data_IF_630377193334
#
_entry.id   IF_630377193334
#
_cell.length_a   1.000
_cell.length_b   1.000
_cell.length_c   1.000
_cell.angle_alpha   90.00
_cell.angle_beta   90.00
_cell.angle_gamma   90.00
#
_symmetry.space_group_name_H-M   'P 1'
#
loop_
_entity.id
_entity.type
_entity.pdbx_description
1 polymer ?
#
# COMPACT_ATOMS: atom_id res chain seq x y z
N UNK A 1 4.78 -35.86 -0.25
CA UNK A 1 6.32 -36.53 -1.18
C UNK A 1 5.99 -36.05 -2.91
N UNK A 2 5.90 -35.08 -3.14
CA UNK A 2 4.94 -34.89 -4.38
C UNK A 2 6.45 -35.40 -5.86
N UNK A 3 6.13 -36.05 -6.68
CA UNK A 3 7.39 -36.81 -7.21
C UNK A 3 7.76 -35.61 -7.74
N UNK A 4 9.11 -35.52 -8.00
CA UNK A 4 9.92 -34.58 -8.37
C UNK A 4 10.33 -34.35 -9.95
N UNK A 5 9.83 -35.41 -10.70
CA UNK A 5 9.84 -36.06 -12.40
C UNK A 5 9.10 -35.83 -12.98
N UNK A 6 8.58 -33.93 -13.16
CA UNK A 6 7.54 -34.19 -14.60
C UNK A 6 8.38 -34.24 -15.70
N UNK A 7 8.43 -35.62 -16.48
CA UNK A 7 9.23 -35.95 -17.62
C UNK A 7 8.76 -34.79 -18.80
N UNK A 8 10.17 -34.66 -19.48
CA UNK A 8 10.11 -33.88 -20.93
C UNK A 8 8.95 -34.50 -21.59
N UNK A 9 7.78 -34.08 -21.51
CA UNK A 9 6.66 -34.25 -22.95
C UNK A 9 6.69 -33.16 -23.87
N UNK A 10 6.85 -33.60 -25.25
CA UNK A 10 6.00 -33.34 -25.90
C UNK A 10 5.16 -32.50 -25.81
N UNK A 11 4.69 -31.13 -26.09
CA UNK A 11 3.42 -30.32 -26.66
C UNK A 11 3.17 -31.16 -27.76
N UNK A 12 2.18 -32.13 -28.24
CA UNK A 12 1.42 -32.31 -29.31
C UNK A 12 0.38 -32.51 -29.36
N UNK A 13 -0.15 -31.00 -29.86
CA UNK A 13 -1.61 -30.26 -30.32
C UNK A 13 -1.49 -28.87 -31.18
N UNK A 14 -2.49 -29.11 -32.35
CA UNK A 14 -2.10 -28.06 -33.08
C UNK A 14 -1.11 -26.59 -33.26
N UNK A 15 -0.29 -26.19 -32.47
CA UNK A 15 0.58 -25.18 -32.26
C UNK A 15 1.58 -25.73 -32.19
N UNK A 16 2.06 -27.17 -32.34
CA UNK A 16 3.42 -27.72 -31.90
C UNK A 16 5.12 -27.35 -32.86
N UNK A 17 4.93 -26.59 -33.31
CA UNK A 17 6.16 -25.96 -33.43
C UNK A 17 6.99 -24.91 -33.38
N UNK A 18 6.71 -24.36 -32.05
CA UNK A 18 7.33 -23.35 -31.89
C UNK A 18 7.29 -23.38 -30.21
N UNK A 19 7.51 -24.29 -29.36
CA UNK A 19 8.07 -24.73 -28.26
C UNK A 19 8.93 -25.95 -28.11
N UNK A 20 9.97 -25.87 -27.42
CA UNK A 20 10.76 -26.83 -27.30
C UNK A 20 10.48 -27.58 -25.87
N UNK A 21 10.55 -27.04 -25.25
CA UNK A 21 10.13 -27.40 -23.57
C UNK A 21 9.74 -26.67 -22.42
N UNK A 22 8.89 -27.40 -21.53
CA UNK A 22 8.65 -26.52 -20.59
C UNK A 22 8.82 -27.03 -19.03
N UNK A 23 9.38 -26.41 -18.56
CA UNK A 23 9.47 -26.70 -16.67
C UNK A 23 8.99 -25.68 -15.66
N UNK A 24 8.77 -26.22 -14.58
CA UNK A 24 8.47 -26.07 -13.72
C UNK A 24 9.65 -25.55 -12.22
N UNK A 25 9.77 -23.92 -11.93
CA UNK A 25 10.65 -23.56 -11.13
C UNK A 25 10.26 -22.66 -9.94
N UNK A 26 10.20 -23.11 -8.48
CA UNK A 26 9.64 -22.34 -7.67
C UNK A 26 8.38 -21.35 -7.63
N UNK A 27 6.63 -22.38 -7.86
CA UNK A 27 5.70 -22.02 -9.02
C UNK A 27 5.58 -20.97 -9.63
N UNK A 28 7.03 -21.09 -10.71
CA UNK A 28 6.88 -20.58 -11.98
C UNK A 28 6.92 -21.40 -13.32
N UNK A 29 6.23 -21.68 -14.24
CA UNK A 29 6.09 -22.35 -15.69
C UNK A 29 7.04 -21.57 -16.30
N UNK A 30 8.05 -22.04 -17.41
CA UNK A 30 9.37 -21.82 -17.72
C UNK A 30 9.37 -22.56 -19.13
N UNK A 31 8.66 -21.63 -20.09
CA UNK A 31 8.49 -22.28 -21.46
C UNK A 31 9.64 -21.81 -22.66
N UNK A 32 10.42 -22.63 -23.14
CA UNK A 32 11.50 -22.04 -24.29
C UNK A 32 10.67 -22.58 -25.91
N UNK A 33 11.47 -21.60 -26.57
CA UNK A 33 10.96 -21.57 -27.77
C UNK A 33 11.19 -20.66 -28.62
N UNK A 34 11.30 -20.73 -30.24
CA UNK A 34 11.91 -20.40 -31.49
C UNK A 34 10.93 -19.74 -32.31
N UNK A 35 11.32 -18.45 -32.53
CA UNK A 35 10.44 -17.52 -33.23
C UNK A 35 11.24 -17.52 -34.49
N UNK A 36 10.87 -17.69 -35.75
CA UNK A 36 11.39 -17.69 -37.04
C UNK A 36 11.27 -16.78 -38.45
N UNK A 37 10.64 -15.90 -38.08
CA UNK A 37 9.94 -14.03 -38.52
C UNK A 37 9.95 -12.97 -38.09
N UNK A 38 10.29 -12.20 -38.79
CA UNK A 38 10.54 -10.76 -38.60
C UNK A 38 9.18 -9.93 -38.51
N UNK A 39 9.12 -9.24 -37.53
CA UNK A 39 7.48 -9.02 -37.55
C UNK A 39 7.43 -7.22 -36.87
N UNK A 40 6.77 -6.15 -37.04
CA UNK A 40 6.65 -5.02 -36.89
C UNK A 40 5.36 -4.50 -36.21
N UNK A 41 5.45 -3.72 -34.75
CA UNK A 41 3.85 -3.85 -34.15
C UNK A 41 3.76 -2.55 -33.54
N UNK A 42 2.75 -1.88 -33.38
CA UNK A 42 2.22 -0.34 -32.63
C UNK A 42 1.38 -0.87 -31.44
N UNK A 43 1.20 1.02 -30.44
CA UNK A 43 0.68 0.70 -29.22
C UNK A 43 -0.30 1.01 -28.93
N UNK A 44 -0.73 -0.17 -27.47
CA UNK A 44 -2.10 0.03 -26.58
C UNK A 44 -2.71 -0.84 -26.20
N UNK A 45 -2.86 -0.98 -24.78
CA UNK A 45 -3.94 -1.77 -24.50
C UNK A 45 -3.56 -3.53 -24.37
N UNK A 46 -4.18 -4.04 -23.02
CA UNK A 46 -4.16 -5.74 -22.60
C UNK A 46 -3.02 -6.64 -23.38
N UNK A 47 -1.86 -7.04 -22.97
CA UNK A 47 -1.88 -8.75 -23.29
C UNK A 47 -2.62 -9.61 -22.75
N UNK A 48 -3.48 -9.89 -24.05
CA UNK A 48 -4.09 -11.15 -24.47
C UNK A 48 -3.12 -11.60 -25.36
N UNK A 49 -2.57 -12.43 -25.05
CA UNK A 49 -1.83 -14.01 -25.42
C UNK A 49 -2.60 -14.85 -26.17
N UNK A 50 -3.37 -14.36 -27.38
CA UNK A 50 -4.26 -15.24 -28.55
C UNK A 50 -3.47 -16.19 -29.21
N UNK A 51 -3.06 -17.60 -28.91
CA UNK A 51 -2.00 -18.00 -29.75
C UNK A 51 -3.16 -18.70 -30.85
N UNK A 52 -3.46 -17.86 -31.92
CA UNK A 52 -4.30 -18.19 -33.05
C UNK A 52 -3.20 -17.21 -34.82
N UNK A 53 -2.50 -18.27 -35.31
CA UNK A 53 -1.50 -18.02 -36.13
C UNK A 53 -1.16 -16.40 -36.32
N UNK A 54 0.33 -16.46 -36.44
CA UNK A 54 0.86 -15.00 -36.49
C UNK A 54 1.19 -13.78 -35.63
N UNK A 55 2.23 -14.05 -35.00
CA UNK A 55 2.35 -12.55 -34.43
C UNK A 55 2.86 -12.16 -33.35
N UNK A 56 3.77 -11.88 -32.51
CA UNK A 56 4.11 -11.60 -30.87
C UNK A 56 5.12 -10.50 -31.00
N UNK A 57 5.23 -9.55 -30.29
CA UNK A 57 6.19 -8.31 -30.26
C UNK A 57 6.26 -7.49 -29.27
N UNK A 58 7.80 -7.24 -28.86
CA UNK A 58 8.02 -6.18 -27.17
C UNK A 58 8.97 -5.70 -27.96
N UNK A 59 8.86 -3.88 -26.48
CA UNK A 59 10.01 -2.86 -26.84
C UNK A 59 10.34 -2.69 -25.49
N UNK A 60 11.82 -2.11 -25.20
CA UNK A 60 11.93 -2.03 -24.05
C UNK A 60 12.78 -0.10 -24.64
N UNK A 61 11.65 0.99 -23.51
CA UNK A 61 12.12 2.22 -23.69
C UNK A 61 12.88 3.22 -23.81
N UNK A 62 14.14 2.48 -23.39
CA UNK A 62 15.79 3.26 -22.50
C UNK A 62 16.71 2.81 -23.28
N UNK A 63 16.38 2.19 -24.75
CA UNK A 63 18.26 1.53 -25.06
C UNK A 63 18.24 1.65 -26.53
N UNK A 64 19.33 3.11 -26.76
CA UNK A 64 19.71 3.22 -27.76
C UNK A 64 19.86 2.03 -28.87
N UNK A 65 19.22 2.21 -30.39
CA UNK A 65 19.51 0.75 -31.39
C UNK A 65 21.01 0.54 -31.99
N UNK A 66 21.82 -0.23 -31.33
CA UNK A 66 23.28 -0.91 -31.95
C UNK A 66 22.82 -2.06 -32.34
N UNK A 67 21.75 -3.25 -31.86
CA UNK A 67 22.24 -4.44 -31.71
C UNK A 67 21.30 -5.42 -32.08
N UNK A 68 21.52 -5.60 -33.32
CA UNK A 68 20.55 -6.47 -34.23
C UNK A 68 20.94 -8.01 -33.90
N UNK A 69 20.11 -8.26 -33.07
CA UNK A 69 19.72 -9.90 -32.65
C UNK A 69 19.54 -10.61 -33.70
N UNK A 70 20.26 -12.08 -34.17
CA UNK A 70 20.44 -12.89 -35.09
C UNK A 70 19.79 -13.78 -33.90
N UNK A 71 18.28 -14.34 -34.40
CA UNK A 71 17.71 -15.41 -34.06
C UNK A 71 17.71 -15.14 -32.05
N UNK A 72 16.60 -15.15 -31.65
CA UNK A 72 16.66 -14.92 -30.33
C UNK A 72 15.64 -16.45 -29.88
N UNK A 73 16.32 -16.89 -28.76
CA UNK A 73 14.99 -17.96 -28.00
C UNK A 73 14.47 -17.17 -26.98
N UNK A 74 13.18 -16.98 -27.24
CA UNK A 74 12.12 -16.38 -25.74
C UNK A 74 12.20 -17.30 -24.63
N UNK A 75 12.38 -16.62 -23.77
CA UNK A 75 11.47 -17.57 -22.40
C UNK A 75 10.77 -16.66 -22.18
N UNK A 76 9.63 -17.39 -21.95
CA UNK A 76 8.68 -16.92 -21.32
C UNK A 76 8.50 -17.16 -19.92
N UNK A 77 8.45 -16.72 -18.79
CA UNK A 77 7.95 -17.11 -17.28
C UNK A 77 6.68 -16.10 -16.81
N UNK A 78 5.75 -17.15 -16.81
CA UNK A 78 4.38 -16.71 -16.11
C UNK A 78 4.21 -17.01 -14.78
N UNK A 79 3.92 -16.17 -13.76
CA UNK A 79 3.79 -16.34 -12.37
C UNK A 79 2.11 -16.21 -12.27
N UNK A 80 1.62 -18.05 -11.80
CA UNK A 80 0.89 -18.19 -10.55
C UNK A 80 -0.48 -18.97 -11.96
N UNK A 81 0.52 -19.32 -12.63
CA UNK A 81 -0.45 -20.72 -13.67
C UNK A 81 -0.81 -21.72 -13.14
N UNK A 82 -1.70 -22.10 -12.57
CA UNK A 82 -2.24 -23.32 -12.15
C UNK A 82 -2.85 -24.19 -13.40
N UNK A 83 -1.87 -25.13 -14.22
CA UNK A 83 -2.35 -26.08 -14.75
C UNK A 83 -3.89 -26.65 -14.19
N UNK A 84 -5.07 -26.35 -14.53
CA UNK A 84 -5.81 -27.23 -14.28
C UNK A 84 -6.01 -28.80 -15.09
N UNK A 85 -5.76 -30.03 -14.72
CA UNK A 85 -5.69 -31.03 -15.30
C UNK A 85 -7.06 -31.16 -16.47
N UNK A 86 -7.20 -31.42 -17.58
CA UNK A 86 -8.55 -32.20 -17.52
C UNK A 86 -9.19 -33.07 -17.27
N UNK A 87 -10.41 -32.16 -16.43
CA UNK A 87 -11.37 -33.32 -15.66
C UNK A 87 -11.83 -33.89 -17.26
N UNK A 88 -11.21 -35.71 -17.01
CA UNK A 88 -12.14 -36.39 -17.86
C UNK A 88 -12.21 -36.69 -19.66
N UNK A 89 -12.26 -37.72 -20.07
CA UNK A 89 -12.33 -37.96 -21.29
C UNK A 89 -13.51 -37.71 -21.76
N UNK A 90 -14.04 -36.26 -22.70
CA UNK A 90 -15.03 -36.03 -24.08
C UNK A 90 -14.70 -34.95 -24.47
N UNK A 91 -14.27 -34.27 -23.56
CA UNK A 91 -14.77 -32.54 -24.16
C UNK A 91 -13.48 -31.82 -24.27
N UNK A 92 -12.64 -31.39 -25.18
CA UNK A 92 -11.46 -30.79 -25.18
C UNK A 92 -12.22 -28.95 -24.88
N UNK A 93 -12.28 -28.79 -23.82
CA UNK A 93 -12.73 -27.76 -23.01
C UNK A 93 -11.40 -26.51 -23.56
N UNK A 94 -11.67 -25.64 -23.99
CA UNK A 94 -10.77 -24.80 -24.08
C UNK A 94 -9.72 -24.50 -22.50
N UNK A 95 -8.70 -24.68 -22.45
CA UNK A 95 -8.08 -24.38 -21.11
C UNK A 95 -8.23 -22.39 -20.93
N UNK A 96 -8.83 -22.29 -20.04
CA UNK A 96 -9.46 -21.20 -19.50
C UNK A 96 -8.23 -20.28 -18.91
N UNK A 97 -7.57 -19.23 -19.22
CA UNK A 97 -6.62 -18.86 -18.76
C UNK A 97 -6.99 -17.57 -17.75
N UNK A 98 -7.09 -17.56 -16.88
CA UNK A 98 -7.71 -16.71 -16.01
C UNK A 98 -6.11 -15.63 -15.57
N UNK A 99 -6.55 -14.97 -15.16
CA UNK A 99 -5.35 -13.59 -15.68
C UNK A 99 -4.21 -13.62 -14.67
N UNK A 100 -3.02 -14.34 -15.51
CA UNK A 100 -1.73 -14.91 -15.15
C UNK A 100 -0.87 -13.23 -15.68
N UNK A 101 0.12 -12.84 -14.70
CA UNK A 101 1.00 -12.00 -14.81
C UNK A 101 1.80 -12.83 -15.74
N UNK A 102 2.40 -12.31 -16.53
CA UNK A 102 3.95 -12.60 -17.92
C UNK A 102 5.05 -11.82 -17.89
N UNK A 103 5.95 -12.03 -17.75
CA UNK A 103 7.52 -11.80 -17.59
C UNK A 103 7.91 -12.47 -19.39
N UNK A 104 8.63 -11.64 -19.64
CA UNK A 104 9.45 -12.23 -20.88
C UNK A 104 10.91 -12.37 -20.81
N UNK A 105 11.81 -12.72 -21.33
CA UNK A 105 13.26 -12.92 -21.48
C UNK A 105 13.57 -12.91 -23.23
N UNK A 106 14.33 -12.41 -23.21
CA UNK A 106 15.27 -12.45 -24.68
C UNK A 106 16.64 -13.09 -24.23
N UNK A 107 16.94 -14.00 -24.67
CA UNK A 107 18.22 -14.07 -24.31
C UNK A 107 19.11 -15.02 -25.56
N UNK A 108 19.89 -14.60 -26.41
CA UNK A 108 20.98 -15.08 -27.31
C UNK A 108 20.89 -16.59 -27.52
N UNK A 109 20.99 -17.39 -28.38
CA UNK A 109 21.16 -18.43 -29.10
C UNK A 109 21.82 -19.41 -28.29
N UNK A 110 22.88 -18.93 -27.62
CA UNK A 110 24.41 -19.59 -27.08
C UNK A 110 24.45 -19.56 -25.29
N UNK A 111 23.05 -19.21 -24.74
CA UNK A 111 23.79 -18.78 -23.41
C UNK A 111 22.36 -20.29 -22.66
N UNK A 112 23.02 -20.74 -21.67
CA UNK A 112 21.80 -21.61 -20.82
C UNK A 112 21.91 -20.62 -19.70
N UNK A 113 20.35 -20.02 -19.21
CA UNK A 113 20.00 -19.42 -18.21
C UNK A 113 20.24 -20.62 -17.27
N UNK A 114 20.79 -21.08 -16.03
CA UNK A 114 21.24 -22.18 -15.11
C UNK A 114 20.11 -21.71 -13.95
N UNK A 115 20.36 -20.49 -13.33
CA UNK A 115 20.12 -19.92 -12.19
C UNK A 115 19.18 -18.60 -12.51
N UNK A 116 18.00 -18.33 -11.24
CA UNK A 116 17.14 -17.56 -11.01
C UNK A 116 17.61 -16.96 -9.56
N UNK A 117 17.86 -15.70 -9.41
CA UNK A 117 18.01 -15.42 -8.18
C UNK A 117 17.40 -13.98 -7.94
N UNK A 118 16.04 -13.89 -6.70
CA UNK A 118 15.75 -12.53 -6.42
C UNK A 118 16.58 -11.58 -5.91
N UNK A 119 16.63 -10.60 -6.43
CA UNK A 119 17.02 -9.40 -5.99
C UNK A 119 16.33 -7.64 -6.16
N UNK A 120 15.43 -7.50 -4.76
CA UNK A 120 15.03 -5.88 -5.16
C UNK A 120 13.41 -5.63 -5.91
N UNK A 121 12.80 -7.05 -5.71
CA UNK A 121 11.72 -7.36 -6.92
C UNK A 121 11.79 -7.84 -8.34
N UNK A 122 13.38 -7.74 -9.06
CA UNK A 122 13.58 -8.31 -10.14
C UNK A 122 14.25 -9.68 -9.83
N UNK A 123 13.92 -10.61 -10.70
CA UNK A 123 14.74 -11.54 -11.38
C UNK A 123 15.90 -11.45 -12.11
N UNK A 124 17.10 -11.97 -11.11
CA UNK A 124 18.62 -11.48 -11.72
C UNK A 124 18.41 -12.65 -12.52
N UNK A 125 19.29 -12.98 -13.26
CA UNK A 125 19.95 -13.74 -14.59
C UNK A 125 21.13 -13.41 -14.26
N UNK A 126 22.18 -14.58 -14.00
CA UNK A 126 23.67 -14.41 -13.40
C UNK A 126 24.08 -14.30 -15.39
N UNK A 127 23.71 -13.05 -16.08
CA UNK A 127 25.03 -12.87 -16.92
C UNK A 127 24.41 -11.18 -17.03
N UNK A 128 25.36 -10.64 -17.16
CA UNK A 128 25.33 -8.75 -16.83
C UNK A 128 24.93 -8.34 -18.51
N UNK A 129 24.09 -8.66 -19.04
CA UNK A 129 23.54 -8.81 -20.22
C UNK A 129 22.04 -8.60 -19.93
N UNK A 130 20.86 -9.18 -19.35
CA UNK A 130 19.61 -9.56 -19.51
C UNK A 130 18.79 -9.35 -18.27
N UNK A 131 17.99 -8.33 -17.93
CA UNK A 131 17.12 -8.38 -16.91
C UNK A 131 15.26 -8.59 -17.44
N UNK A 132 15.10 -9.56 -16.61
CA UNK A 132 13.45 -9.58 -16.27
C UNK A 132 12.79 -8.60 -15.73
N UNK A 133 11.58 -7.78 -16.21
CA UNK A 133 10.89 -6.81 -15.33
C UNK A 133 9.41 -7.53 -15.71
N UNK A 134 9.09 -7.86 -14.17
CA UNK A 134 7.73 -7.97 -13.89
C UNK A 134 6.81 -6.70 -13.63
N UNK A 135 6.00 -6.19 -14.02
CA UNK A 135 5.57 -4.84 -14.20
C UNK A 135 4.16 -5.06 -13.24
N UNK A 136 4.85 -5.02 -11.74
CA UNK A 136 3.68 -5.39 -11.04
C UNK A 136 3.43 -3.62 -10.67
N UNK A 137 1.77 -3.66 -10.98
CA UNK A 137 0.85 -2.53 -11.44
C UNK A 137 0.51 -2.11 -9.80
N UNK A 138 1.68 -1.40 -8.80
CA UNK A 138 0.86 -0.84 -7.39
C UNK A 138 0.40 -0.33 -7.51
N UNK A 139 -0.79 -0.22 -6.37
CA UNK A 139 -1.85 0.43 -6.12
C UNK A 139 -1.61 2.33 -5.81
N UNK A 140 -1.98 2.82 -6.60
CA UNK A 140 -1.95 4.06 -5.91
C UNK A 140 -3.04 4.51 -5.34
N UNK A 141 -3.05 5.05 -4.23
CA UNK A 141 -4.27 5.40 -3.24
C UNK A 141 -4.10 6.83 -2.91
N UNK A 142 -5.41 7.62 -2.84
CA UNK A 142 -5.54 8.76 -2.48
C UNK A 142 -6.05 9.17 -1.22
N UNK A 143 -5.43 10.33 -1.26
CA UNK A 143 -5.96 10.94 0.54
C UNK A 143 -5.61 12.84 0.52
N UNK A 144 -7.07 13.53 0.42
CA UNK A 144 -7.03 14.82 0.37
C UNK A 144 -8.20 15.60 1.74
N UNK A 145 -7.96 16.41 1.52
CA UNK A 145 -8.89 17.18 2.56
C UNK A 145 -9.63 18.33 1.67
N UNK A 146 -10.20 17.91 0.01
CA UNK A 146 -11.29 18.58 -0.82
C UNK A 146 -12.69 17.80 -0.20
N UNK A 147 -12.96 17.05 0.23
CA UNK A 147 -14.41 16.42 0.50
C UNK A 147 -14.81 15.78 -0.74
N UNK A 148 -15.66 14.65 0.20
CA UNK A 148 -16.15 13.58 -0.83
C UNK A 148 -17.07 14.22 -1.75
N UNK A 149 -17.75 15.10 -1.54
CA UNK A 149 -18.78 16.31 -2.54
C UNK A 149 -18.21 16.66 -3.80
N UNK A 150 -16.83 16.99 -3.95
CA UNK A 150 -16.43 17.90 -5.00
C UNK A 150 -15.53 17.73 -5.83
N UNK A 151 -15.45 18.09 -7.04
CA UNK A 151 -14.87 17.37 -8.52
C UNK A 151 -13.64 16.78 -8.26
N UNK A 152 -12.68 17.65 -7.55
CA UNK A 152 -11.04 17.42 -7.62
C UNK A 152 -11.02 16.08 -7.58
N UNK A 153 -11.36 14.85 -6.66
CA UNK A 153 -11.25 13.92 -6.69
C UNK A 153 -11.58 13.09 -8.11
N UNK A 154 -12.42 13.02 -8.52
CA UNK A 154 -13.17 12.59 -10.40
C UNK A 154 -11.94 13.08 -11.05
N UNK A 155 -11.46 14.79 -10.87
CA UNK A 155 -10.40 14.96 -12.12
C UNK A 155 -9.10 14.57 -11.43
N UNK A 156 -8.57 14.04 -10.17
CA UNK A 156 -7.32 13.43 -10.17
C UNK A 156 -7.80 12.03 -10.91
N UNK A 157 -8.50 11.36 -10.32
CA UNK A 157 -8.90 9.71 -10.95
C UNK A 157 -8.73 9.83 -12.66
N UNK A 158 -9.58 10.71 -12.74
CA UNK A 158 -9.50 10.98 -14.25
C UNK A 158 -7.67 11.37 -15.19
N UNK A 159 -6.96 12.16 -14.24
CA UNK A 159 -5.94 12.39 -14.74
C UNK A 159 -4.86 11.22 -14.57
N UNK A 160 -5.40 10.29 -13.67
CA UNK A 160 -4.39 8.71 -13.65
C UNK A 160 -4.79 8.00 -14.38
N UNK A 161 -6.15 7.38 -14.80
CA UNK A 161 -6.82 7.03 -15.95
C UNK A 161 -6.23 6.93 -17.53
N UNK A 162 -6.13 7.84 -17.38
CA UNK A 162 -5.70 9.07 -18.89
C UNK A 162 -3.94 8.78 -18.95
N UNK A 163 -3.41 8.63 -17.55
CA UNK A 163 -1.82 8.34 -17.88
C UNK A 163 -1.37 6.59 -17.70
N UNK A 164 -2.31 6.10 -17.03
CA UNK A 164 -2.38 4.36 -16.98
C UNK A 164 -3.62 4.07 -16.53
N UNK A 165 -4.38 3.72 -17.86
CA UNK A 165 -5.69 3.01 -18.19
C UNK A 165 -5.97 1.51 -16.67
N UNK A 166 -5.13 0.93 -16.85
CA UNK A 166 -4.57 -0.09 -15.97
C UNK A 166 -4.53 0.12 -14.31
N UNK A 167 -4.88 1.24 -13.38
CA UNK A 167 -4.12 1.55 -12.63
C UNK A 167 -5.07 1.50 -11.29
N UNK A 168 -5.01 0.79 -10.71
CA UNK A 168 -5.41 0.29 -9.26
C UNK A 168 -5.79 1.56 -8.40
N UNK A 169 -6.99 2.25 -8.75
CA UNK A 169 -7.20 3.37 -7.68
C UNK A 169 -7.55 3.19 -6.16
N UNK A 170 -7.28 3.75 -5.23
CA UNK A 170 -7.67 3.34 -3.85
C UNK A 170 -8.38 4.70 -3.34
N UNK A 171 -8.92 5.00 -2.89
CA UNK A 171 -9.67 6.17 -2.19
C UNK A 171 -9.35 5.68 -0.66
N UNK A 172 -8.35 6.54 0.57
CA UNK A 172 -8.46 6.35 1.62
C UNK A 172 -9.13 7.56 2.16
N UNK A 173 -9.04 8.46 1.88
CA UNK A 173 -10.71 9.03 2.50
C UNK A 173 -10.20 10.47 1.71
N UNK A 174 -11.42 11.10 1.73
CA UNK A 174 -11.10 12.87 1.22
C UNK A 174 -11.77 13.53 2.08
N UNK A 175 -12.42 13.52 3.09
CA UNK A 175 -12.54 13.68 4.26
C UNK A 175 -11.59 14.26 5.66
N UNK A 176 -10.51 14.67 5.27
CA UNK A 176 -9.38 14.82 6.14
C UNK A 176 -9.79 16.69 5.94
N UNK A 177 -9.47 16.94 7.90
CA UNK A 177 -9.83 17.99 8.01
C UNK A 177 -8.91 18.89 6.97
N UNK A 178 -9.39 20.12 6.99
CA UNK A 178 -8.78 21.27 5.71
C UNK A 178 -7.59 21.34 6.67
N UNK A 179 -6.59 21.49 5.76
CA UNK A 179 -5.46 21.48 6.08
C UNK A 179 -4.71 21.10 7.10
N UNK A 180 -5.29 20.56 7.59
CA UNK A 180 -4.41 19.07 8.72
C UNK A 180 -3.17 18.00 8.50
N UNK A 181 -2.28 18.41 8.80
CA UNK A 181 -1.08 16.87 8.49
C UNK A 181 -1.63 16.22 9.67
N UNK A 182 -1.59 16.31 10.46
CA UNK A 182 -2.04 15.40 12.01
C UNK A 182 -2.81 14.48 11.21
N UNK A 183 -4.10 14.77 11.06
CA UNK A 183 -5.13 13.76 10.63
C UNK A 183 -4.80 12.97 9.95
N UNK A 184 -4.03 13.64 8.60
CA UNK A 184 -4.16 12.93 7.27
C UNK A 184 -2.31 11.79 7.45
N UNK A 185 -1.75 12.20 8.61
CA UNK A 185 -0.36 11.01 8.91
C UNK A 185 -1.44 10.00 9.85
N UNK A 186 -2.33 10.41 10.67
CA UNK A 186 -2.95 9.19 11.66
C UNK A 186 -3.03 7.72 10.72
N UNK A 187 -4.27 8.89 9.57
CA UNK A 187 -4.75 7.55 8.55
C UNK A 187 -3.65 7.33 7.65
N UNK A 188 -2.93 7.81 7.31
CA UNK A 188 -1.18 6.95 6.26
C UNK A 188 -1.15 5.89 7.40
N UNK A 189 -0.60 6.41 8.31
CA UNK A 189 -0.22 5.66 9.08
C UNK A 189 -0.27 3.95 9.43
N UNK A 190 -2.02 4.25 9.42
CA UNK A 190 -2.93 3.16 9.54
C UNK A 190 -2.64 2.12 7.78
N UNK A 191 -3.11 3.48 7.00
CA UNK A 191 -3.00 2.71 5.73
C UNK A 191 -1.65 1.69 5.41
N UNK A 192 -0.41 2.65 5.59
CA UNK A 192 1.18 2.09 5.41
C UNK A 192 1.12 0.65 6.10
N UNK A 193 0.58 0.13 6.90
CA UNK A 193 0.60 -1.22 7.43
C UNK A 193 -0.10 -2.43 7.10
N UNK A 194 -0.61 -2.23 6.07
CA UNK A 194 -1.84 -3.25 5.30
C UNK A 194 -1.00 -3.02 3.98
N UNK A 195 -1.17 -1.93 3.22
CA UNK A 195 -0.86 -1.83 1.62
C UNK A 195 0.58 -2.39 1.52
N UNK A 196 0.70 -3.49 0.31
CA UNK A 196 1.85 -3.74 -0.41
C UNK A 196 2.77 -2.78 -0.72
N UNK A 197 3.83 -3.30 -0.34
CA UNK A 197 5.24 -2.87 -0.51
C UNK A 197 5.30 -2.37 -2.06
N UNK A 198 5.82 -0.77 -2.39
CA UNK A 198 5.91 0.03 -3.55
C UNK A 198 4.54 0.75 -4.20
N UNK A 199 3.27 0.25 -3.17
CA UNK A 199 1.99 1.28 -3.06
C UNK A 199 2.62 2.57 -3.51
N UNK A 200 1.89 3.72 -4.22
CA UNK A 200 2.15 5.28 -4.17
C UNK A 200 0.81 6.00 -3.53
N UNK A 201 0.75 6.75 -2.13
CA UNK A 201 0.54 7.52 -1.68
C UNK A 201 0.22 8.81 -2.33
N UNK A 202 -0.54 9.57 -2.86
CA UNK A 202 -0.96 10.45 -3.47
C UNK A 202 -1.08 11.48 -2.34
N UNK A 203 -0.85 12.54 -1.83
CA UNK A 203 -1.21 13.54 -0.83
C UNK A 203 -2.26 14.97 -0.88
N UNK A 204 -2.92 14.81 -1.00
CA UNK A 204 -3.51 16.38 -1.35
C UNK A 204 -4.48 17.08 -0.25
N UNK A 205 -3.09 17.23 0.55
CA UNK A 205 -3.68 18.19 1.71
C UNK A 205 -2.61 18.97 1.84
N UNK A 206 -2.95 20.75 1.64
CA UNK A 206 -1.92 21.43 1.99
C UNK A 206 -0.94 22.01 1.12
N UNK A 207 -1.16 21.21 -0.43
CA UNK A 207 -0.10 20.87 -1.60
C UNK A 207 0.61 22.07 -1.86
N UNK A 208 -0.14 23.50 -1.82
CA UNK A 208 0.61 24.72 -2.28
C UNK A 208 2.09 24.63 -2.13
N UNK A 209 2.98 24.67 -3.09
CA UNK A 209 4.33 24.78 -3.13
C UNK A 209 4.74 25.89 -2.07
N UNK A 210 5.42 25.72 -0.80
CA UNK A 210 6.21 26.95 -0.25
C UNK A 210 7.73 26.43 -0.02
N UNK A 211 8.74 27.90 0.52
CA UNK A 211 10.25 27.42 0.73
C UNK A 211 9.92 26.87 2.03
N UNK A 212 8.57 26.88 2.88
CA UNK A 212 8.79 26.02 4.29
C UNK A 212 7.96 24.71 4.19
N UNK A 213 7.15 24.41 2.76
CA UNK A 213 6.42 23.24 2.24
C UNK A 213 6.94 22.76 0.92
N UNK A 214 7.97 22.36 0.57
CA UNK A 214 8.78 21.85 -1.07
C UNK A 214 8.11 20.76 -0.59
N UNK A 215 7.85 20.12 -2.15
CA UNK A 215 7.21 19.50 -2.65
C UNK A 215 8.05 18.11 -2.58
N UNK A 216 7.61 16.96 -2.16
CA UNK A 216 8.60 16.08 -1.17
C UNK A 216 7.97 14.20 -1.99
N UNK A 217 9.39 13.67 -2.91
CA UNK A 217 8.48 11.94 -2.62
C UNK A 217 9.22 11.25 -1.78
N UNK A 218 8.65 10.76 -0.83
CA UNK A 218 9.04 10.07 0.56
C UNK A 218 9.05 8.28 0.13
N UNK A 219 9.91 7.93 0.40
CA UNK A 219 10.26 6.23 0.59
C UNK A 219 10.26 5.95 1.87
N UNK A 220 9.27 5.94 2.45
CA UNK A 220 8.96 4.82 3.39
C UNK A 220 8.32 3.54 3.98
N UNK A 221 8.74 2.88 4.80
CA UNK A 221 8.28 1.68 4.98
C UNK A 221 8.41 0.63 3.56
N UNK A 222 9.02 0.73 2.69
CA UNK A 222 9.07 0.16 1.12
C UNK A 222 7.77 0.77 0.14
N UNK A 223 6.98 1.96 0.72
CA UNK A 223 6.36 2.60 -0.18
C UNK A 223 6.72 3.93 -0.47
N UNK A 224 5.62 4.61 -1.84
CA UNK A 224 6.06 5.63 -1.55
C UNK A 224 4.91 6.61 -1.16
N UNK A 225 5.14 8.12 -0.72
CA UNK A 225 4.05 9.49 -0.50
C UNK A 225 4.77 10.61 -0.90
N UNK A 226 3.61 10.81 -1.78
CA UNK A 226 3.61 12.28 -2.86
C UNK A 226 3.31 13.22 -2.22
N UNK A 227 3.39 14.66 -1.96
CA UNK A 227 2.75 15.73 -1.58
C UNK A 227 4.07 16.44 -0.74
N UNK A 228 3.34 17.73 -0.16
CA UNK A 228 3.96 19.12 0.49
C UNK A 228 4.69 18.75 1.94
N UNK A 229 5.68 19.12 2.23
CA UNK A 229 6.29 19.09 3.39
C UNK A 229 6.02 19.39 4.11
N UNK A 230 4.62 19.41 4.41
CA UNK A 230 4.21 20.07 5.95
C UNK A 230 4.48 19.63 6.91
N UNK A 231 5.44 18.72 7.32
CA UNK A 231 5.53 17.70 8.64
C UNK A 231 5.26 16.87 8.61
N UNK A 232 3.78 16.26 7.40
CA UNK A 232 3.56 15.10 7.58
C UNK A 232 3.90 13.61 7.76
N UNK A 233 5.41 14.08 6.74
CA UNK A 233 6.52 12.83 6.81
C UNK A 233 6.37 12.26 8.30
N UNK A 234 7.19 13.48 9.17
CA UNK A 234 7.67 12.97 9.92
C UNK A 234 6.64 12.28 11.14
N UNK A 235 5.46 13.04 11.02
CA UNK A 235 4.24 12.80 11.69
C UNK A 235 3.76 11.16 11.33
N UNK A 236 4.00 10.40 10.72
CA UNK A 236 3.86 9.70 9.67
C UNK A 236 5.22 8.07 10.19
N UNK A 237 5.94 8.86 11.06
CA UNK A 237 7.56 8.22 11.67
C UNK A 237 8.34 8.12 10.45
N UNK A 238 8.45 9.03 9.83
CA UNK A 238 9.61 9.43 8.92
C UNK A 238 10.64 10.02 9.52
N UNK A 239 11.26 9.21 10.93
CA UNK A 239 12.44 10.05 11.22
C UNK A 239 13.50 9.71 10.46
N UNK A 240 13.47 8.70 9.93
CA UNK A 240 14.82 8.13 9.30
C UNK A 240 14.11 7.15 7.77
N UNK A 241 13.44 8.53 7.07
CA UNK A 241 13.17 7.65 5.90
C UNK A 241 14.29 6.35 4.68
N UNK A 242 13.50 5.91 4.62
CA UNK A 242 14.59 5.19 3.41
C UNK A 242 14.59 5.30 2.73
N UNK A 243 14.63 7.03 1.58
CA UNK A 243 14.88 7.84 0.68
C UNK A 243 13.99 9.29 1.22
N UNK A 244 14.67 10.10 0.29
CA UNK A 244 14.00 11.43 -0.10
C UNK A 244 13.94 12.11 -1.04
N UNK A 245 13.11 12.54 -2.21
CA UNK A 245 13.47 13.00 -3.37
C UNK A 245 12.60 14.80 -3.34
N UNK A 246 13.34 15.54 -3.46
CA UNK A 246 12.97 17.22 -4.47
C UNK A 246 12.41 17.15 -5.09
N UNK A 247 11.16 17.13 -5.71
CA UNK A 247 10.13 17.41 -6.61
C UNK A 247 10.05 18.70 -6.94
N UNK A 248 10.36 19.89 -6.07
CA UNK A 248 10.32 21.00 -6.18
C UNK A 248 10.56 21.81 -7.64
N UNK A 249 9.69 22.50 -7.98
CA UNK A 249 10.11 23.31 -8.91
C UNK A 249 10.42 22.96 -10.48
N UNK A 250 9.72 21.44 -10.37
CA UNK A 250 9.79 20.60 -11.72
C UNK A 250 8.55 21.23 -12.46
N UNK A 251 8.96 21.09 -13.97
CA UNK A 251 8.64 22.15 -15.20
C UNK A 251 7.61 21.02 -15.36
N UNK A 252 6.51 21.30 -15.19
CA UNK A 252 5.03 20.15 -15.80
C UNK A 252 4.50 21.16 -17.43
N UNK A 253 4.06 20.20 -17.89
CA UNK A 253 3.89 20.91 -19.29
C UNK A 253 2.46 21.51 -19.24
N UNK A 254 1.86 21.23 -18.14
CA UNK A 254 0.23 21.33 -17.56
C UNK A 254 1.01 22.83 -16.85
N UNK A 255 0.46 24.11 -16.88
CA UNK A 255 0.84 25.32 -15.67
C UNK A 255 -0.29 25.10 -15.18
N UNK A 256 -0.90 25.11 -13.82
CA UNK A 256 -1.40 24.56 -13.14
C UNK A 256 -1.16 24.69 -11.69
N UNK A 257 -0.35 25.90 -11.52
CA UNK A 257 -0.27 25.97 -9.92
C UNK A 257 -0.66 25.73 -9.22
N UNK A 258 -1.87 26.04 -9.32
CA UNK A 258 -3.33 25.51 -8.34
C UNK A 258 -3.86 24.17 -7.65
N UNK A 259 -3.21 23.76 -8.46
CA UNK A 259 -3.59 21.91 -8.52
C UNK A 259 -2.37 20.79 -9.05
N UNK A 260 -1.04 21.47 -7.64
CA UNK A 260 -0.51 20.30 -8.16
C UNK A 260 -0.24 18.70 -7.72
N UNK A 261 -1.16 18.15 -7.11
CA UNK A 261 -1.91 17.08 -7.29
C UNK A 261 -2.34 16.42 -8.98
N UNK A 262 -2.66 17.24 -9.39
CA UNK A 262 -3.04 16.60 -10.88
C UNK A 262 -1.80 17.11 -11.37
N UNK A 263 -0.86 18.53 -11.52
CA UNK A 263 -0.38 18.99 -12.59
C UNK A 263 1.10 17.92 -12.28
N UNK A 264 1.73 17.37 -11.25
CA UNK A 264 2.66 17.30 -10.64
C UNK A 264 3.02 15.70 -10.01
N UNK A 265 1.64 15.24 -9.14
CA UNK A 265 1.77 14.42 -8.31
C UNK A 265 1.61 12.82 -8.85
N UNK A 266 0.28 13.13 -9.73
CA UNK A 266 -0.24 12.15 -10.29
C UNK A 266 0.88 11.53 -12.02
N UNK A 267 1.45 12.73 -12.51
CA UNK A 267 2.79 11.94 -12.90
C UNK A 267 3.60 11.26 -12.54
N UNK A 268 4.09 11.82 -10.96
CA UNK A 268 5.14 11.29 -10.61
C UNK A 268 4.65 10.07 -9.86
N UNK A 269 3.11 9.82 -9.64
CA UNK A 269 2.68 8.42 -8.88
C UNK A 269 2.43 7.68 -9.82
N UNK A 270 2.11 7.83 -11.31
CA UNK A 270 1.94 7.03 -12.07
C UNK A 270 3.25 6.03 -12.75
N UNK A 271 4.36 7.21 -12.81
CA UNK A 271 6.13 6.59 -13.20
C UNK A 271 6.11 5.65 -11.63
N UNK A 272 6.64 5.62 -10.59
CA UNK A 272 6.14 5.14 -9.44
C UNK A 272 5.86 4.09 -9.53
N UNK A 273 4.31 3.93 -9.50
CA UNK A 273 3.89 2.53 -9.75
C UNK A 273 3.74 1.71 -11.02
N UNK A 274 3.90 2.12 -12.22
CA UNK A 274 4.90 1.77 -12.96
C UNK A 274 6.21 0.86 -12.85
N UNK A 275 6.65 0.87 -11.37
CA UNK A 275 7.97 0.33 -11.20
C UNK A 275 9.30 1.67 -11.70
N UNK A 276 9.02 2.43 -12.49
CA UNK A 276 9.78 3.78 -12.40
C UNK A 276 10.63 4.24 -11.32
N UNK A 277 11.97 4.36 -11.61
CA UNK A 277 13.19 5.11 -10.36
C UNK A 277 13.16 6.26 -9.82
N UNK A 278 12.85 6.99 -8.59
CA UNK A 278 12.30 8.04 -8.18
C UNK A 278 13.51 9.14 -8.44
N UNK A 279 14.66 8.65 -8.46
CA UNK A 279 15.75 9.76 -9.82
C UNK A 279 15.54 10.07 -10.81
N UNK A 280 14.55 9.85 -11.29
CA UNK A 280 13.62 10.15 -13.06
C UNK A 280 12.96 11.24 -12.34
N UNK A 281 12.79 11.52 -11.47
CA UNK A 281 11.29 12.28 -10.87
C UNK A 281 12.02 13.23 -10.08
N UNK A 282 13.13 13.47 -9.52
CA UNK A 282 13.85 14.18 -8.63
C UNK A 282 14.71 14.35 -8.13
N UNK A 283 15.77 15.08 -7.32
CA UNK A 283 16.86 14.76 -7.30
C UNK A 283 17.26 14.43 -5.34
N UNK A 284 17.96 13.42 -4.86
CA UNK A 284 18.11 13.21 -3.50
C UNK A 284 18.18 14.54 -2.62
N UNK A 285 17.20 14.86 -1.25
CA UNK A 285 17.21 15.75 -0.58
C UNK A 285 16.60 15.43 0.94
N UNK A 286 16.46 16.20 1.87
CA UNK A 286 15.72 15.78 3.08
C UNK A 286 14.20 16.48 3.43
N UNK A 287 14.22 16.22 4.66
CA UNK A 287 12.75 16.69 4.75
C UNK A 287 13.20 17.85 5.78
N UNK A 288 12.61 19.57 5.43
CA UNK A 288 12.22 20.71 5.66
C UNK A 288 11.98 20.76 7.10
N UNK A 289 10.52 20.33 7.12
CA UNK A 289 9.25 20.43 7.81
C UNK A 289 10.03 19.57 9.45
N UNK A 290 10.45 20.15 10.46
CA UNK A 290 10.33 19.17 11.39
C UNK A 290 8.96 19.17 12.40
N UNK A 291 8.45 17.80 12.93
CA UNK A 291 6.88 17.40 13.53
C UNK A 291 7.41 16.56 14.31
N UNK A 292 6.37 16.49 15.53
CA UNK A 292 6.31 15.45 16.05
C UNK A 292 4.38 15.56 16.74
N UNK A 293 4.51 13.80 16.82
CA UNK A 293 3.37 13.78 17.77
C UNK A 293 3.10 14.12 19.12
N UNK A 294 2.15 14.49 19.67
CA UNK A 294 2.28 14.56 21.03
C UNK A 294 1.72 13.54 21.55
N UNK A 295 2.27 12.80 22.60
CA UNK A 295 2.43 11.55 23.22
C UNK A 295 1.47 11.47 24.18
N UNK A 296 0.78 10.05 24.96
CA UNK A 296 0.63 10.38 25.94
C UNK A 296 1.22 9.90 27.20
N UNK A 297 1.36 10.48 28.03
CA UNK A 297 1.77 10.84 29.28
C UNK A 297 1.29 9.80 30.28
N UNK A 298 2.64 9.30 30.98
CA UNK A 298 1.85 8.53 32.46
C UNK A 298 2.54 9.45 33.89
N UNK A 299 1.60 9.63 34.90
CA UNK A 299 1.70 10.77 35.51
C UNK A 299 1.53 9.88 36.99
N UNK A 300 2.91 9.66 37.57
CA UNK A 300 2.04 8.84 38.72
C UNK A 300 1.18 7.34 38.65
N UNK A 301 0.15 7.27 39.16
CA UNK A 301 -0.81 6.19 38.61
C UNK A 301 -2.23 6.36 37.32
N UNK A 302 -1.40 7.81 36.76
CA UNK A 302 -2.67 7.95 35.54
C UNK A 302 -1.94 8.17 34.59
N UNK A 303 -2.49 7.01 33.12
CA UNK A 303 -1.66 7.70 31.47
C UNK A 303 -3.22 8.66 31.50
N UNK A 304 -2.45 9.74 30.74
CA UNK A 304 -3.62 10.60 29.79
C UNK A 304 -2.65 10.90 28.55
N UNK A 305 -4.36 10.59 27.60
CA UNK A 305 -4.25 10.27 26.10
C UNK A 305 -4.99 11.48 25.72
N UNK A 306 -5.46 11.49 24.38
CA UNK A 306 -6.32 12.23 24.18
C UNK A 306 -6.96 11.74 22.74
N UNK A 307 -8.14 12.32 22.25
CA UNK A 307 -8.96 11.28 21.09
C UNK A 307 -8.40 12.15 19.91
N UNK A 308 -7.72 11.38 19.08
CA UNK A 308 -6.89 11.41 17.72
C UNK A 308 -7.91 11.24 16.27
N UNK A 309 -8.71 10.95 16.71
CA UNK A 309 -9.92 10.26 15.30
C UNK A 309 -10.86 10.09 16.01
N UNK A 310 -12.58 10.93 15.30
CA UNK A 310 -13.89 10.73 15.55
C UNK A 310 -14.21 9.64 14.13
N UNK A 311 -14.67 8.88 14.44
CA UNK A 311 -15.28 7.72 13.12
C UNK A 311 -16.55 8.06 12.64
N UNK A 312 -16.81 7.54 11.37
CA UNK A 312 -18.49 8.20 10.67
C UNK A 312 -19.47 7.02 12.31
N UNK A 313 -19.15 6.83 12.82
CA UNK A 313 -20.08 6.34 14.14
C UNK A 313 -20.08 6.75 15.01
N UNK A 314 -19.22 8.15 15.77
CA UNK A 314 -18.81 8.90 16.47
C UNK A 314 -18.13 8.00 17.60
N UNK A 315 -17.49 6.61 17.22
CA UNK A 315 -16.87 6.78 18.10
C UNK A 315 -15.42 7.26 18.73
N UNK A 316 -14.64 6.97 19.26
CA UNK A 316 -13.66 8.00 19.83
C UNK A 316 -11.76 7.19 19.82
N UNK A 317 -11.54 7.26 18.94
CA UNK A 317 -10.14 6.44 18.58
C UNK A 317 -9.03 7.33 19.55
N UNK A 318 -7.85 6.90 20.56
CA UNK A 318 -6.84 7.97 21.19
C UNK A 318 -5.70 7.65 20.76
N UNK A 319 -4.87 8.43 21.19
CA UNK A 319 -3.18 7.91 21.06
C UNK A 319 -2.94 6.95 21.97
N UNK A 320 -3.47 6.83 22.78
CA UNK A 320 -3.25 5.37 23.59
C UNK A 320 -2.80 3.96 22.89
N UNK A 321 -1.75 3.50 22.70
CA UNK A 321 -1.76 2.35 22.15
C UNK A 321 -1.95 1.08 23.15
N UNK A 322 -2.14 0.00 22.80
CA UNK A 322 -1.96 -1.21 23.78
C UNK A 322 -1.00 -1.89 24.76
N UNK A 323 0.33 -1.43 24.15
CA UNK A 323 1.31 -1.73 24.95
C UNK A 323 1.91 -1.12 26.53
N UNK A 324 1.34 0.64 25.33
CA UNK A 324 2.00 1.71 26.47
C UNK A 324 0.75 1.30 27.54
N UNK A 325 -0.44 1.28 27.58
CA UNK A 325 -1.87 0.82 28.83
C UNK A 325 -1.34 -0.48 29.65
N UNK A 326 -0.23 -1.43 28.76
CA UNK A 326 -0.22 -2.87 29.86
C UNK A 326 1.05 -2.43 30.64
N UNK A 327 2.09 -1.76 30.05
CA UNK A 327 3.13 -1.13 30.77
C UNK A 327 3.05 0.20 31.92
N UNK A 328 2.17 1.05 31.23
CA UNK A 328 1.28 2.08 32.43
C UNK A 328 0.66 0.75 33.72
N UNK A 329 -0.38 0.52 32.92
CA UNK A 329 -1.23 -0.19 33.88
C UNK A 329 -0.25 -1.35 34.59
N UNK A 330 0.25 -2.30 34.45
CA UNK A 330 1.04 -3.21 35.15
C UNK A 330 -0.01 -4.77 35.50
N UNK A 331 -0.95 -4.36 34.89
CA UNK A 331 -2.08 -5.74 35.33
C UNK A 331 -2.81 -4.79 36.68
N UNK A 332 -2.72 -3.62 37.22
CA UNK A 332 -3.89 -3.35 37.95
C UNK A 332 -4.86 -2.70 37.80
N UNK A 333 -5.92 -2.85 38.62
CA UNK A 333 -7.64 -2.35 38.45
C UNK A 333 -7.02 -0.84 38.02
N UNK A 334 -7.79 -0.87 36.98
CA UNK A 334 -7.94 0.50 36.26
C UNK A 334 -10.00 1.19 35.83
N UNK A 335 -9.66 2.14 36.34
CA UNK A 335 -11.14 2.93 35.39
C UNK A 335 -10.60 4.05 34.41
N UNK A 336 -11.66 3.80 33.25
CA UNK A 336 -10.67 5.39 32.47
C UNK A 336 -11.93 6.10 32.68
N UNK A 337 -11.90 7.68 33.00
CA UNK A 337 -12.58 8.81 33.74
C UNK A 337 -13.55 8.83 32.76
N UNK A 338 -14.84 8.91 32.71
CA UNK A 338 -16.07 9.79 31.71
C UNK A 338 -16.69 11.06 32.16
N UNK A 339 -15.74 11.63 33.46
CA UNK A 339 -16.91 12.59 33.95
C UNK A 339 -17.62 12.65 34.77
N UNK A 340 -18.23 11.30 34.63
CA UNK A 340 -19.13 10.97 35.49
C UNK A 340 -18.94 9.37 36.07
N UNK A 341 -19.01 9.35 36.91
CA UNK A 341 -18.58 8.40 37.59
C UNK A 341 -19.44 6.80 37.10
N UNK A 342 -20.64 6.55 36.92
CA UNK A 342 -21.81 5.45 36.59
C UNK A 342 -21.52 5.48 35.43
N UNK A 343 -20.44 5.82 34.24
CA UNK A 343 -20.10 5.80 33.12
C UNK A 343 -18.78 5.79 32.59
N UNK A 344 -17.94 5.77 33.79
CA UNK A 344 -16.51 5.01 34.14
C UNK A 344 -16.32 3.61 33.69
N UNK A 345 -15.37 3.69 32.65
CA UNK A 345 -15.04 2.23 31.89
C UNK A 345 -14.19 1.28 32.79
N UNK A 346 -14.71 0.67 33.58
CA UNK A 346 -13.26 -0.37 33.91
C UNK A 346 -12.82 -1.86 33.31
N UNK A 347 -13.20 -1.98 32.38
CA UNK A 347 -12.74 -3.38 31.91
C UNK A 347 -12.48 -3.23 30.10
N UNK A 348 -11.37 -3.24 29.62
CA UNK A 348 -11.33 -3.60 28.29
C UNK A 348 -12.13 -4.62 27.33
N UNK A 349 -13.17 -4.10 26.44
CA UNK A 349 -13.86 -5.52 25.91
C UNK A 349 -13.04 -6.11 24.80
N UNK A 350 -13.87 -7.04 24.16
CA UNK A 350 -12.83 -7.81 22.75
C UNK A 350 -13.72 -7.53 22.13
N UNK A 351 -14.70 -6.76 21.55
CA UNK A 351 -15.96 -6.18 20.50
C UNK A 351 -16.59 -5.20 20.90
N UNK A 352 -17.34 -4.73 20.03
CA UNK A 352 -18.32 -3.51 20.27
C UNK A 352 -19.39 -4.22 21.37
N UNK A 353 -19.90 -5.44 21.52
CA UNK A 353 -20.93 -5.79 21.91
C UNK A 353 -20.74 -6.34 23.73
N UNK A 354 -19.43 -6.17 23.87
CA UNK A 354 -18.90 -6.74 25.01
C UNK A 354 -19.35 -5.74 26.33
N UNK A 355 -20.56 -5.44 26.28
CA UNK A 355 -21.29 -4.30 27.16
C UNK A 355 -22.65 -4.06 27.44
N UNK A 356 -23.31 -3.52 28.31
CA UNK A 356 -24.16 -2.78 28.37
C UNK A 356 -24.98 -2.31 26.72
N UNK A 357 -26.16 -2.80 26.12
CA UNK A 357 -25.92 -1.66 25.48
C UNK A 357 -26.40 -0.08 25.77
N UNK A 358 -26.40 0.77 25.09
CA UNK A 358 -26.16 1.99 25.62
C UNK A 358 -25.31 2.67 26.54
N UNK A 359 -24.41 1.47 27.17
CA UNK A 359 -23.46 2.30 28.10
C UNK A 359 -21.63 2.42 27.19
N UNK A 360 -20.85 2.95 27.93
CA UNK A 360 -19.77 3.36 27.32
C UNK A 360 -19.17 1.90 27.25
N UNK A 361 -18.03 1.70 26.05
CA UNK A 361 -17.26 0.53 26.39
C UNK A 361 -15.96 1.14 25.77
N UNK A 362 -14.82 0.74 26.14
CA UNK A 362 -13.53 0.63 25.61
C UNK A 362 -12.81 -0.80 24.75
N UNK A 363 -11.73 -0.82 24.08
CA UNK A 363 -11.34 -1.71 23.38
C UNK A 363 -10.31 -0.94 22.38
N UNK A 364 -9.17 -1.70 22.56
CA UNK A 364 -8.32 -1.88 21.84
C UNK A 364 -9.13 -2.24 20.38
N UNK A 365 -8.63 -1.39 19.23
CA UNK A 365 -9.13 -1.64 17.46
C UNK A 365 -7.92 -1.86 16.69
N UNK A 366 -8.63 -2.28 15.77
CA UNK A 366 -7.33 -2.88 14.53
C UNK A 366 -5.82 -2.41 14.75
N UNK A 367 -5.73 -0.61 14.61
CA UNK A 367 -4.80 -0.18 14.95
C UNK A 367 -3.83 -0.51 16.43
N UNK A 368 -4.31 -1.21 17.33
CA UNK A 368 -3.93 -1.38 18.51
C UNK A 368 -4.02 -0.79 19.41
N UNK A 369 -4.70 0.83 18.61
CA UNK A 369 -5.00 1.98 19.84
C UNK A 369 -6.73 1.85 20.74
N UNK A 370 -6.29 2.42 21.74
CA UNK A 370 -7.83 2.41 22.60
C UNK A 370 -8.74 3.36 22.20
N UNK A 371 -9.77 2.61 21.90
CA UNK A 371 -10.98 3.32 21.09
C UNK A 371 -12.18 3.11 22.64
N UNK A 372 -13.01 4.57 22.31
CA UNK A 372 -14.26 5.01 23.32
C UNK A 372 -15.21 4.29 22.56
N UNK A 373 -16.28 3.86 22.61
CA UNK A 373 -17.52 3.73 21.51
C UNK A 373 -18.74 3.90 22.94
N UNK A 374 -20.08 3.46 21.90
CA UNK A 374 -21.37 3.39 22.92
C UNK A 374 -21.57 1.74 23.02
N UNK A 375 -21.67 0.68 23.62
CA UNK A 375 -22.12 -0.30 23.21
C UNK A 375 -23.45 -0.58 22.28
N UNK A 376 -23.33 -1.23 20.99
CA UNK A 376 -24.75 -1.28 20.07
C UNK A 376 -25.37 0.35 19.94
N UNK A 377 -24.19 1.67 20.18
CA UNK A 377 -25.10 2.56 20.23
C UNK A 377 -24.70 3.46 18.38
N UNK A 378 -25.54 4.11 17.52
CA UNK A 378 -25.30 4.39 16.12
C UNK A 378 -26.35 3.33 15.47
N UNK A 379 -26.85 2.18 16.00
CA UNK A 379 -27.61 1.08 15.94
C UNK A 379 -29.30 2.02 15.13
N UNK A 380 -29.07 2.11 13.53
CA UNK A 380 -30.09 2.14 13.22
C UNK A 380 -30.07 4.05 12.68
N UNK A 381 -29.87 5.30 13.36
CA UNK A 381 -30.02 6.17 13.19
C UNK A 381 -28.65 6.98 12.75
N UNK A 382 -27.48 6.39 13.07
CA UNK A 382 -25.80 7.25 12.89
C UNK A 382 -25.87 7.95 13.96
N UNK A 383 -26.90 8.41 14.93
CA UNK A 383 -27.01 9.35 16.35
C UNK A 383 -26.68 7.69 17.52
N UNK A 384 -25.62 8.48 18.61
CA UNK A 384 -25.64 7.91 19.72
C UNK A 384 -24.14 7.24 20.19
N UNK A 385 -23.32 7.55 19.14
CA UNK A 385 -21.90 7.31 19.58
C UNK A 385 -21.22 7.93 20.60
N UNK A 386 -19.97 7.66 20.98
CA UNK A 386 -19.33 8.18 22.00
C UNK A 386 -19.20 9.91 22.22
N UNK A 387 -18.91 10.73 20.81
CA UNK A 387 -19.24 11.92 20.18
C UNK A 387 -20.72 12.76 21.49
N UNK A 388 -21.67 11.85 20.96
CA UNK A 388 -23.06 12.22 20.50
C UNK A 388 -23.36 12.35 22.58
N UNK A 389 -23.00 11.05 22.89
CA UNK A 389 -23.67 10.15 24.20
C UNK A 389 -22.45 10.91 25.64
N UNK A 390 -20.83 10.68 24.96
CA UNK A 390 -20.36 11.27 26.06
C UNK A 390 -19.79 12.65 26.07
N UNK A 391 -20.01 13.49 24.82
CA UNK A 391 -19.56 14.84 24.31
C UNK A 391 -18.13 14.62 24.17
N UNK A 392 -17.93 13.40 23.75
CA UNK A 392 -16.14 13.43 23.17
C UNK A 392 -16.10 13.95 22.08
N UNK A 393 -14.62 15.07 22.10
CA UNK A 393 -14.19 15.33 21.20
C UNK A 393 -12.99 15.38 20.51
N UNK A 394 -12.55 15.59 19.36
CA UNK A 394 -10.97 15.39 18.78
C UNK A 394 -10.22 16.52 19.48
N UNK A 395 -9.08 15.73 20.28
CA UNK A 395 -8.11 16.41 21.01
C UNK A 395 -8.65 16.67 22.39
N UNK A 396 -9.99 15.79 22.92
CA UNK A 396 -10.42 15.54 24.18
C UNK A 396 -9.37 14.70 24.50
N UNK A 397 -8.89 15.35 26.17
CA UNK A 397 -8.17 14.25 27.13
C UNK A 397 -8.70 13.12 27.61
N UNK A 398 -8.14 11.89 27.05
CA UNK A 398 -8.84 10.97 27.91
C UNK A 398 -7.84 10.14 29.02
N UNK A 399 -8.47 10.07 30.56
CA UNK A 399 -7.36 9.38 31.46
C UNK A 399 -7.93 8.25 32.15
N UNK A 400 -7.23 7.98 32.25
CA UNK A 400 -7.25 6.45 32.68
C UNK A 400 -5.94 5.96 34.48
N UNK A 401 -6.89 6.11 35.28
CA UNK A 401 -6.63 6.01 36.38
C UNK A 401 -6.42 4.42 36.95
N UNK A 402 -5.14 4.31 37.48
CA UNK A 402 -4.52 2.81 37.76
C UNK A 402 -4.80 2.86 39.32
N UNK A 403 -5.26 1.85 40.13
CA UNK A 403 -5.42 1.65 41.40
C UNK A 403 -3.61 1.82 41.99
N UNK A 404 -3.30 2.46 42.86
CA UNK A 404 -2.13 2.12 43.58
C UNK A 404 -1.60 0.54 44.17
N UNK A 405 -0.26 1.02 43.51
CA UNK A 405 0.41 -0.48 43.99
C UNK A 405 0.49 -0.67 45.44
N UNK A 406 -0.10 -2.18 45.16
CA UNK A 406 -0.08 -3.09 46.63
C UNK A 406 1.32 -3.03 47.10
N UNK A 407 1.78 -2.35 48.40
CA UNK A 407 2.71 -2.64 49.08
C UNK A 407 2.89 -4.00 49.02
N UNK A 408 4.21 -4.72 48.85
CA UNK A 408 4.69 -6.04 48.67
C UNK A 408 4.21 -6.13 50.21
N UNK A 409 4.01 -7.40 50.66
CA UNK A 409 3.36 -8.01 52.03
C UNK A 409 5.21 -8.11 53.20
N UNK A 410 4.37 -7.04 53.92
CA UNK A 410 5.89 -7.16 54.67
C UNK A 410 5.88 -8.21 55.26
N UNK A 411 7.23 -9.18 55.10
CA UNK A 411 7.29 -10.19 55.66
C UNK A 411 8.16 -10.17 56.95
N UNK A 412 6.86 -10.01 57.82
CA UNK A 412 7.14 -10.01 59.56
C UNK A 412 8.30 -11.01 59.76
N UNK A 413 9.27 -10.84 59.88
CA UNK A 413 10.53 -11.91 60.32
C UNK A 413 10.87 -12.27 61.76
#
# INVERSE_FOLDING_TARGET
MVPNDLHQAPLVGGAGRYFQSARTVDNHVVVRGILKERCFLGFGQAVDVVFADSVVAVHMPNYHPHHFFEAAEILVVAHGLQFCAPRDDTQLGEPGFERAQVGVLLTEKSHQVETFERKNGFMHVEDKSSFLTFAFVTPITLISDFGADNMYVGLLKGSILKRMPEAQIVDLTHSIRKFDPVHAAFVLRAAMDVFPKGTVHVIGINAVETPDHPHRIVKLNGQYFIGSDTGIFQLMGAKQPDAVFDLSGVQTDEDFPTFPERSLFVPAATHLAKGGIPEMLGRPASLVTQAENVRPVVEGNALVGHVRHVDGRGNCITDIDRTLFKEAGRGRQFFIDMRRARSDIRRIAGTYTDGTPGEPVAMFNAMGLLEIAICMGGSGSGYGGATDLLGLKYDDPVRIEFAAAQAAPTLEL
#
